data_IF_091952277626
#
_entry.id   IF_091952277626
#
_cell.length_a   1.000
_cell.length_b   1.000
_cell.length_c   1.000
_cell.angle_alpha   90.00
_cell.angle_beta   90.00
_cell.angle_gamma   90.00
#
_symmetry.space_group_name_H-M   'P 1'
#
loop_
_entity.id
_entity.type
_entity.pdbx_description
1 polymer ?
#
# COMPACT_ATOMS: atom_id res chain seq x y z
N UNK A 1 15.09 12.85 3.74
CA UNK A 1 14.02 12.71 2.49
C UNK A 1 12.98 13.57 2.71
N UNK A 2 12.17 14.41 2.35
CA UNK A 2 11.29 14.99 2.91
C UNK A 2 9.95 13.84 2.68
N UNK A 3 9.26 14.25 4.15
CA UNK A 3 8.15 13.02 4.75
C UNK A 3 7.34 13.48 3.43
N UNK A 4 6.63 14.60 3.17
CA UNK A 4 5.28 14.25 2.18
C UNK A 4 6.10 13.97 0.53
N UNK A 5 7.32 14.44 0.27
CA UNK A 5 7.94 13.59 -0.74
C UNK A 5 7.38 11.57 -0.77
N UNK A 6 7.77 11.33 0.26
CA UNK A 6 7.98 9.85 0.32
C UNK A 6 6.49 9.37 0.53
N UNK A 7 5.61 10.36 1.05
CA UNK A 7 4.17 10.24 0.83
C UNK A 7 3.80 9.99 -0.61
N UNK A 8 4.11 10.83 -1.50
CA UNK A 8 3.91 10.68 -2.62
C UNK A 8 3.97 9.61 -3.17
N UNK A 9 5.52 9.61 -3.16
CA UNK A 9 5.83 8.62 -4.02
C UNK A 9 5.19 7.14 -3.66
N UNK A 10 4.65 7.02 -2.28
CA UNK A 10 4.34 5.47 -1.74
C UNK A 10 3.14 5.51 -2.69
N UNK A 11 2.20 6.70 -2.77
CA UNK A 11 0.96 6.78 -3.51
C UNK A 11 1.41 6.29 -4.72
N UNK A 12 1.82 7.11 -5.30
CA UNK A 12 2.16 6.58 -7.11
C UNK A 12 2.53 5.49 -7.43
N UNK A 13 3.52 4.96 -6.62
CA UNK A 13 4.33 3.69 -7.00
C UNK A 13 2.73 2.58 -6.95
N UNK A 14 2.17 2.76 -5.57
CA UNK A 14 0.92 1.82 -5.39
C UNK A 14 -0.20 2.18 -6.35
N UNK A 15 -0.14 3.49 -6.84
CA UNK A 15 -1.20 3.72 -7.87
C UNK A 15 -0.77 3.24 -9.24
N UNK A 16 0.96 3.03 -9.98
CA UNK A 16 0.77 2.54 -10.90
C UNK A 16 0.87 0.88 -10.71
N UNK A 17 0.76 0.28 -10.08
CA UNK A 17 0.94 -1.30 -9.59
C UNK A 17 -0.49 -1.58 -9.22
N UNK A 18 -1.66 -0.94 -9.23
CA UNK A 18 -3.07 -1.51 -9.39
C UNK A 18 -3.37 -0.83 -11.17
N UNK A 19 -2.81 0.50 -11.70
CA UNK A 19 -3.02 0.58 -12.73
C UNK A 19 -1.96 -0.86 -14.07
N UNK A 20 -1.47 -1.12 -13.55
CA UNK A 20 -0.68 -2.21 -14.60
C UNK A 20 -1.30 -3.95 -13.88
N UNK A 21 -2.08 -4.02 -13.05
CA UNK A 21 -3.21 -5.40 -13.03
C UNK A 21 -4.56 -5.07 -13.25
N UNK A 22 -4.95 -3.57 -14.02
CA UNK A 22 -6.38 -3.10 -14.27
C UNK A 22 -6.86 -2.69 -13.05
N UNK A 23 -7.09 -2.77 -12.00
CA UNK A 23 -7.30 -2.06 -10.90
C UNK A 23 -8.07 -1.35 -10.88
N UNK A 24 -9.60 -0.77 -9.97
CA UNK A 24 -9.93 -0.04 -10.35
C UNK A 24 -9.86 1.10 -9.22
N UNK A 25 -9.01 0.65 -8.09
CA UNK A 25 -8.82 1.26 -6.64
C UNK A 25 -7.57 2.23 -7.03
N UNK A 26 -7.67 3.08 -6.16
CA UNK A 26 -7.00 4.47 -6.53
C UNK A 26 -6.22 5.05 -4.82
N UNK A 27 -4.87 5.00 -4.39
CA UNK A 27 -4.71 5.26 -3.38
C UNK A 27 -4.32 6.98 -3.39
N UNK A 28 -5.27 7.51 -2.57
CA UNK A 28 -5.54 9.17 -2.74
C UNK A 28 -4.52 9.52 -1.54
N UNK A 29 -4.34 9.24 -0.97
CA UNK A 29 -3.31 9.36 0.55
C UNK A 29 -2.85 8.06 1.40
N UNK A 30 -1.32 8.67 1.22
CA UNK A 30 -0.82 7.42 2.63
C UNK A 30 -0.89 8.77 4.06
N UNK A 31 -0.91 7.70 4.74
CA UNK A 31 -0.94 8.14 6.30
C UNK A 31 0.69 8.34 6.97
N UNK A 32 0.61 9.22 7.75
CA UNK A 32 2.37 9.30 8.52
C UNK A 32 1.80 9.48 10.14
N UNK A 33 2.50 8.19 11.00
CA UNK A 33 2.29 8.48 12.30
C UNK A 33 3.80 9.02 12.38
N UNK A 34 3.98 10.02 13.23
CA UNK A 34 5.07 10.30 14.13
C UNK A 34 5.46 9.63 15.45
N UNK A 35 6.85 8.90 15.48
CA UNK A 35 6.64 8.27 17.29
C UNK A 35 8.14 9.28 17.32
N UNK A 36 8.64 9.22 18.94
CA UNK A 36 10.04 9.65 18.73
C UNK A 36 11.16 9.27 18.40
N UNK A 37 11.23 7.84 18.06
CA UNK A 37 12.79 6.96 16.96
C UNK A 37 12.01 6.59 15.75
N UNK A 38 10.75 6.29 15.16
CA UNK A 38 10.82 6.57 14.15
C UNK A 38 9.41 6.74 13.53
N UNK A 39 9.01 6.94 12.01
CA UNK A 39 8.32 7.18 11.45
C UNK A 39 7.41 6.16 10.65
N UNK A 40 6.10 5.94 10.89
CA UNK A 40 5.61 5.23 10.23
C UNK A 40 4.46 5.94 8.46
N UNK A 41 4.83 4.93 8.06
CA UNK A 41 4.01 5.66 6.39
C UNK A 41 2.88 4.36 6.46
N UNK A 42 1.56 4.73 6.50
CA UNK A 42 0.44 3.74 6.37
C UNK A 42 -0.63 4.01 5.17
N UNK A 43 -0.63 2.75 4.45
CA UNK A 43 -1.65 3.09 3.08
C UNK A 43 -2.14 1.81 3.03
N UNK A 44 -2.79 1.73 2.03
CA UNK A 44 -4.03 0.80 2.09
C UNK A 44 -5.06 0.94 0.18
N UNK A 45 -5.03 -0.01 0.04
CA UNK A 45 -5.39 -0.61 -1.39
C UNK A 45 -6.45 -1.48 -1.48
N UNK A 46 -7.35 -1.54 -1.88
CA UNK A 46 -8.64 -2.57 -2.55
C UNK A 46 -8.39 -3.46 -4.01
N UNK A 47 -8.14 -4.65 -3.75
CA UNK A 47 -8.45 -5.03 -4.89
C UNK A 47 -9.08 -6.32 -5.26
N UNK A 48 -9.77 -6.71 -6.27
CA UNK A 48 -10.85 -6.67 -6.32
C UNK A 48 -10.50 -8.49 -7.52
N UNK A 49 -9.41 -8.58 -7.93
CA UNK A 49 -9.45 -9.61 -8.85
C UNK A 49 -8.30 -10.78 -7.67
N UNK A 50 -9.41 -11.39 -7.56
CA UNK A 50 -7.89 -12.50 -6.19
C UNK A 50 -6.62 -13.21 -7.06
N UNK A 51 -6.79 -13.62 -8.40
CA UNK A 51 -5.36 -14.07 -8.91
C UNK A 51 -4.25 -13.39 -8.80
N UNK A 52 -4.59 -12.08 -8.67
CA UNK A 52 -3.30 -11.21 -9.05
C UNK A 52 -2.90 -10.87 -8.07
N UNK A 53 -3.73 -11.51 -6.52
CA UNK A 53 -2.53 -10.65 -5.31
C UNK A 53 -1.46 -10.92 -4.74
N UNK A 54 -1.38 -12.46 -5.31
CA UNK A 54 0.58 -12.88 -5.01
C UNK A 54 1.14 -11.77 -5.54
N UNK A 55 1.26 -11.69 -7.21
CA UNK A 55 1.59 -10.78 -7.81
C UNK A 55 2.35 -9.42 -7.49
N UNK A 56 1.15 -8.84 -7.02
CA UNK A 56 0.38 -7.51 -6.92
C UNK A 56 1.86 -7.11 -4.95
N UNK A 57 1.31 -8.00 -4.35
CA UNK A 57 2.34 -8.22 -3.16
C UNK A 57 3.72 -8.44 -3.38
N UNK A 58 3.92 -9.19 -4.35
CA UNK A 58 5.62 -9.24 -4.53
C UNK A 58 5.84 -7.69 -5.37
N UNK A 59 5.18 -7.50 -6.37
CA UNK A 59 5.70 -6.00 -6.92
C UNK A 59 5.58 -4.45 -5.79
N UNK A 60 4.68 -4.99 -5.31
CA UNK A 60 4.69 -3.71 -3.51
C UNK A 60 5.83 -4.18 -2.70
N UNK A 61 6.52 -5.32 -2.63
CA UNK A 61 7.61 -5.35 -1.92
C UNK A 61 8.56 -5.10 -2.50
N UNK A 62 8.93 -5.25 -4.18
CA UNK A 62 9.73 -4.90 -4.62
C UNK A 62 9.77 -3.37 -4.76
N UNK A 63 8.80 -2.59 -5.00
CA UNK A 63 9.19 -1.44 -5.32
C UNK A 63 8.89 -0.03 -3.68
N UNK A 64 8.41 -0.87 -2.77
CA UNK A 64 8.74 0.12 -1.83
C UNK A 64 9.64 -0.68 -0.37
N UNK A 65 10.18 -1.62 -0.40
CA UNK A 65 10.91 -1.97 0.77
C UNK A 65 12.41 -0.79 0.28
N UNK A 66 12.44 -0.12 -0.78
CA UNK A 66 13.67 1.09 -0.53
C UNK A 66 13.59 1.89 0.24
N UNK A 67 12.23 2.39 0.74
CA UNK A 67 12.02 3.40 1.59
C UNK A 67 12.02 2.91 3.37
N UNK A 68 12.36 1.85 3.28
CA UNK A 68 12.20 1.75 4.87
C UNK A 68 11.69 0.07 5.29
N UNK A 69 11.81 -0.13 6.27
CA UNK A 69 11.03 -1.45 6.88
C UNK A 69 9.30 -1.73 6.57
N UNK A 70 9.34 -2.60 5.51
CA UNK A 70 8.00 -2.83 4.77
C UNK A 70 7.44 -4.12 5.73
N UNK A 71 5.95 -3.55 6.00
CA UNK A 71 5.16 -4.65 6.50
C UNK A 71 3.99 -4.78 5.45
N UNK A 72 3.75 -6.05 4.72
CA UNK A 72 2.21 -5.61 3.83
C UNK A 72 1.23 -7.17 4.28
N UNK A 73 0.29 -6.33 4.52
CA UNK A 73 -0.75 -7.88 4.77
C UNK A 73 -1.99 -7.55 3.68
N UNK A 74 -2.70 -8.67 3.60
CA UNK A 74 -4.32 -9.03 3.03
C UNK A 74 -4.51 -9.55 3.78
N UNK A 75 -6.19 -8.93 3.69
CA UNK A 75 -7.33 -9.61 4.37
C UNK A 75 -8.44 -9.35 3.39
N UNK A 76 -9.12 -10.56 2.94
CA UNK A 76 -10.39 -10.30 2.95
C UNK A 76 -11.25 -10.08 3.05
N UNK A 77 -12.22 -8.83 2.69
CA UNK A 77 -13.69 -8.21 3.23
C UNK A 77 -14.81 -8.63 2.31
N UNK A 78 -16.25 -9.16 2.60
CA UNK A 78 -16.86 -9.28 2.42
C UNK A 78 -17.73 -8.64 2.77
N UNK A 79 -18.23 -7.20 1.82
CA UNK A 79 -19.12 -6.55 2.56
C UNK A 79 -20.80 -7.07 1.97
N UNK A 80 -21.61 -6.78 3.16
CA UNK A 80 -23.17 -6.76 2.60
C UNK A 80 -23.63 -6.62 1.17
N UNK A 81 -23.63 -5.56 1.04
CA UNK A 81 -24.12 -5.14 -0.30
C UNK A 81 -23.20 -4.64 -1.43
N UNK A 82 -22.13 -5.50 -1.40
CA UNK A 82 -21.10 -4.98 -2.72
C UNK A 82 -20.12 -6.23 -2.97
N UNK A 83 -19.67 -5.16 -3.77
CA UNK A 83 -18.48 -7.27 -4.43
C UNK A 83 -17.60 -7.33 -3.23
N UNK A 84 -16.74 -8.46 -3.05
CA UNK A 84 -16.14 -8.93 -2.02
C UNK A 84 -14.74 -8.47 -2.50
N UNK A 85 -13.92 -7.73 -2.08
CA UNK A 85 -12.67 -7.86 -1.91
C UNK A 85 -11.29 -8.17 -1.28
N UNK A 86 -9.95 -8.02 -1.70
CA UNK A 86 -8.89 -8.43 -0.79
C UNK A 86 -8.96 -6.80 -0.31
N UNK A 87 -8.55 -6.41 0.84
CA UNK A 87 -7.66 -5.43 1.41
C UNK A 87 -6.22 -5.23 1.80
N UNK A 88 -5.49 -4.54 1.09
CA UNK A 88 -4.15 -4.73 0.81
C UNK A 88 -3.23 -3.29 1.86
N UNK A 89 -2.86 -3.75 3.15
CA UNK A 89 -2.65 -2.71 3.97
C UNK A 89 -1.11 -2.45 3.99
N UNK A 90 0.03 -1.88 3.67
CA UNK A 90 0.95 -1.52 3.97
C UNK A 90 1.57 -0.82 4.90
N UNK A 91 2.51 -0.92 5.54
CA UNK A 91 3.53 -0.52 6.61
C UNK A 91 4.69 -0.08 6.06
N UNK A 92 5.41 1.06 6.19
CA UNK A 92 6.84 1.29 5.34
C UNK A 92 7.50 2.41 6.86
N UNK A 93 8.40 1.58 7.61
CA UNK A 93 9.11 2.36 8.86
C UNK A 93 10.40 2.69 8.53
N UNK A 94 11.09 4.22 8.94
CA UNK A 94 11.91 4.68 8.76
C UNK A 94 12.62 4.95 9.93
N UNK A 95 13.31 4.26 11.04
CA UNK A 95 14.00 4.85 11.86
C UNK A 95 14.58 6.72 12.11
N UNK A 96 14.53 7.20 12.93
CA UNK A 96 14.98 8.86 12.66
C UNK A 96 16.39 8.72 13.55
#
# INVERSE_FOLDING_TARGET
>A
MDKDQIKKELADKSNEILTKYGEPDVVEEVSVMNMSSKTVFLGSLKVFNYEIVPNLIKDLNKQLKGYGELVVRDQRVTPCCSPSYIHISFNVTINN
#
